data_IF_028796031513
#
_entry.id   IF_028796031513
#
_cell.length_a   1.000
_cell.length_b   1.000
_cell.length_c   1.000
_cell.angle_alpha   90.00
_cell.angle_beta   90.00
_cell.angle_gamma   90.00
#
_symmetry.space_group_name_H-M   'P 1'
#
loop_
_entity.id
_entity.type
_entity.pdbx_description
1 polymer ?
#
# COMPACT_ATOMS: atom_id res chain seq x y z
N UNK A 1 30.91 -18.99 48.79
CA UNK A 1 31.88 -18.33 47.35
C UNK A 1 31.40 -18.84 45.94
N UNK A 2 31.15 -19.87 45.75
CA UNK A 2 30.96 -20.63 43.99
C UNK A 2 29.73 -20.40 43.49
N UNK A 3 28.50 -19.91 44.68
CA UNK A 3 27.33 -19.26 43.85
C UNK A 3 27.29 -17.90 43.36
N UNK A 4 28.17 -16.86 44.29
CA UNK A 4 28.55 -15.42 43.86
C UNK A 4 29.10 -15.62 42.51
N UNK A 5 30.23 -16.39 42.56
CA UNK A 5 31.03 -16.39 40.88
C UNK A 5 29.66 -16.63 39.90
N UNK A 6 29.29 -17.65 40.20
CA UNK A 6 28.16 -17.86 38.66
C UNK A 6 26.78 -16.87 38.60
N UNK A 7 26.80 -16.38 39.93
CA UNK A 7 25.80 -15.09 39.70
C UNK A 7 26.23 -14.12 39.03
N UNK A 8 27.74 -13.78 39.17
CA UNK A 8 28.06 -12.76 38.61
C UNK A 8 28.36 -12.77 37.12
N UNK A 9 28.80 -14.79 36.85
CA UNK A 9 28.86 -14.57 34.99
C UNK A 9 27.83 -14.67 34.62
N UNK A 10 26.58 -15.28 35.10
CA UNK A 10 25.34 -15.33 34.17
C UNK A 10 24.66 -13.66 33.96
N UNK A 11 24.98 -12.89 35.47
CA UNK A 11 24.54 -11.32 34.61
C UNK A 11 25.43 -10.64 33.59
N UNK A 12 26.41 -10.77 33.38
CA UNK A 12 27.66 -10.91 32.39
C UNK A 12 27.24 -11.23 31.63
N UNK A 13 26.92 -12.47 31.09
CA UNK A 13 26.56 -13.12 29.93
C UNK A 13 25.28 -12.24 29.51
N UNK A 14 24.52 -12.27 30.11
CA UNK A 14 22.63 -11.70 30.16
C UNK A 14 23.14 -10.23 29.44
N UNK A 15 23.61 -9.60 30.56
CA UNK A 15 24.09 -8.05 29.59
C UNK A 15 25.03 -7.84 28.23
N UNK A 16 25.80 -8.58 28.42
CA UNK A 16 26.80 -8.55 26.97
C UNK A 16 25.63 -9.24 25.71
N UNK A 17 24.41 -10.20 25.89
CA UNK A 17 23.74 -10.53 25.13
C UNK A 17 22.57 -9.52 24.79
N UNK A 18 21.76 -8.79 25.88
CA UNK A 18 20.88 -7.89 25.22
C UNK A 18 21.73 -6.48 25.02
N UNK A 19 22.99 -6.35 25.25
CA UNK A 19 23.78 -5.22 24.66
C UNK A 19 24.16 -5.66 23.15
N UNK A 20 24.29 -6.57 22.78
CA UNK A 20 24.85 -7.11 21.44
C UNK A 20 23.85 -7.26 20.85
N UNK A 21 22.52 -7.73 21.42
CA UNK A 21 20.86 -7.40 20.65
C UNK A 21 20.56 -6.02 20.54
N UNK A 22 20.51 -5.39 20.90
CA UNK A 22 20.06 -4.03 21.00
C UNK A 22 21.16 -3.49 19.95
N UNK A 23 22.25 -3.56 19.64
CA UNK A 23 23.26 -2.76 18.67
C UNK A 23 22.67 -3.40 17.12
N UNK A 24 22.74 -4.51 17.20
CA UNK A 24 22.37 -4.96 16.04
C UNK A 24 20.41 -4.78 15.76
N UNK A 25 19.58 -4.29 16.14
CA UNK A 25 18.85 -3.90 15.85
C UNK A 25 18.96 -2.61 15.48
N UNK A 26 19.75 -1.77 16.40
CA UNK A 26 19.80 -0.35 16.01
C UNK A 26 20.23 -0.04 14.43
N UNK A 27 21.36 -1.14 14.40
CA UNK A 27 21.96 -1.00 13.07
C UNK A 27 21.30 -1.85 11.88
N UNK A 28 20.52 -2.13 12.01
CA UNK A 28 19.16 -2.72 11.27
C UNK A 28 18.37 -1.27 10.86
N UNK A 29 17.89 -1.00 11.87
CA UNK A 29 16.95 -0.05 11.48
C UNK A 29 17.31 1.51 11.10
N UNK A 30 19.05 1.95 11.48
CA UNK A 30 19.59 2.53 10.81
C UNK A 30 19.96 1.99 9.12
N UNK A 31 20.16 1.27 8.66
CA UNK A 31 20.24 0.49 7.61
C UNK A 31 19.00 0.40 6.48
N UNK A 32 17.49 0.67 7.01
CA UNK A 32 16.59 0.32 7.06
C UNK A 32 15.86 1.65 6.47
N UNK A 33 16.59 2.93 7.12
CA UNK A 33 16.00 3.99 7.11
C UNK A 33 16.98 4.87 6.40
N UNK A 34 18.23 4.32 6.09
CA UNK A 34 19.07 4.89 4.56
C UNK A 34 18.35 4.48 3.85
N UNK A 35 17.46 3.29 3.59
CA UNK A 35 17.19 2.68 1.82
C UNK A 35 15.56 3.64 2.00
N UNK A 36 15.09 4.58 3.26
CA UNK A 36 13.76 4.91 3.01
C UNK A 36 13.89 6.59 2.40
N UNK A 37 15.26 6.43 2.64
CA UNK A 37 15.89 8.10 2.65
C UNK A 37 15.98 8.04 1.08
N UNK A 38 16.55 7.09 0.44
CA UNK A 38 16.96 7.35 -0.98
C UNK A 38 15.68 6.95 -1.90
N UNK A 39 13.81 6.96 -1.23
CA UNK A 39 13.22 6.27 -2.40
C UNK A 39 12.78 7.58 -2.60
N UNK A 40 12.15 7.89 -3.74
CA UNK A 40 11.48 9.24 -4.13
C UNK A 40 9.84 8.59 -4.84
N UNK A 41 8.79 9.32 -4.68
CA UNK A 41 7.83 8.85 -5.22
C UNK A 41 6.98 7.44 -5.32
N UNK A 42 7.66 7.33 -3.83
CA UNK A 42 7.27 5.86 -3.71
C UNK A 42 5.73 5.79 -2.82
N UNK A 43 5.37 4.92 -2.92
CA UNK A 43 4.14 4.27 -2.05
C UNK A 43 4.27 3.88 -0.35
N UNK A 44 3.59 4.34 0.50
CA UNK A 44 3.26 4.43 1.91
C UNK A 44 2.34 3.55 2.34
N UNK A 45 1.79 2.38 3.14
CA UNK A 45 1.03 1.32 3.14
C UNK A 45 1.59 2.00 5.12
N UNK A 46 0.13 2.15 5.42
CA UNK A 46 0.25 2.86 6.95
C UNK A 46 -0.82 1.47 7.35
N UNK A 47 -0.03 0.66 8.33
CA UNK A 47 -1.13 -0.30 8.34
C UNK A 47 -0.74 -1.94 7.93
N UNK A 48 0.23 -2.75 8.19
CA UNK A 48 0.39 -4.32 7.64
C UNK A 48 -0.61 -5.77 8.21
N UNK A 49 -2.00 -4.97 8.21
CA UNK A 49 -2.99 -6.30 8.63
C UNK A 49 -3.30 -6.68 7.36
N UNK A 50 -4.48 -7.47 7.18
CA UNK A 50 -5.03 -7.95 6.30
C UNK A 50 -5.02 -7.20 5.21
N UNK A 51 -5.46 -5.76 4.91
CA UNK A 51 -5.54 -5.19 3.58
C UNK A 51 -4.16 -4.16 3.05
N UNK A 52 -3.76 -3.78 4.07
CA UNK A 52 -2.27 -3.50 3.87
C UNK A 52 -1.58 -4.81 3.70
N UNK A 53 -1.44 -5.99 4.19
CA UNK A 53 -0.41 -7.20 3.56
C UNK A 53 -1.65 -7.21 1.99
N UNK A 54 -2.19 -7.13 1.46
CA UNK A 54 -2.61 -7.77 0.63
C UNK A 54 -2.36 -6.98 -0.78
N UNK A 55 -2.61 -5.03 -0.31
CA UNK A 55 -2.29 -4.05 -1.04
C UNK A 55 -0.11 -4.50 -1.25
N UNK A 56 0.26 -4.51 -0.18
CA UNK A 56 1.48 -4.64 -0.42
C UNK A 56 2.06 -5.57 -1.31
N UNK A 57 1.44 -6.74 -1.63
CA UNK A 57 1.61 -7.96 -2.20
C UNK A 57 1.12 -8.45 -3.56
N UNK A 58 0.53 -6.97 -4.00
CA UNK A 58 -0.08 -6.51 -5.17
C UNK A 58 0.83 -5.60 -6.07
N UNK A 59 1.29 -4.40 -4.80
CA UNK A 59 2.23 -3.80 -5.30
C UNK A 59 3.67 -4.36 -5.80
N UNK A 60 4.04 -5.34 -4.87
CA UNK A 60 5.19 -5.98 -5.44
C UNK A 60 4.96 -6.64 -6.52
N UNK A 61 4.15 -7.38 -6.59
CA UNK A 61 3.90 -7.77 -8.00
C UNK A 61 4.05 -7.02 -9.04
N UNK A 62 3.42 -5.98 -9.36
CA UNK A 62 3.51 -4.61 -10.46
C UNK A 62 5.28 -4.16 -10.18
N UNK A 63 6.01 -4.51 -9.12
CA UNK A 63 7.33 -4.18 -8.84
C UNK A 63 7.47 -2.52 -8.51
N UNK A 64 6.00 -2.35 -7.73
CA UNK A 64 6.14 -1.02 -7.13
C UNK A 64 7.06 -0.35 -5.97
N UNK A 65 7.62 0.79 -5.89
CA UNK A 65 8.64 0.81 -4.28
C UNK A 65 7.52 0.97 -3.59
N UNK A 66 7.52 0.31 -2.03
CA UNK A 66 6.45 0.95 -1.44
C UNK A 66 7.23 1.04 0.55
N UNK A 67 7.15 1.44 1.48
CA UNK A 67 7.37 1.69 2.64
C UNK A 67 6.24 0.88 2.98
N UNK A 68 6.06 0.12 4.29
CA UNK A 68 5.25 0.27 5.38
C UNK A 68 5.53 0.85 6.81
N UNK A 69 4.35 1.31 7.62
CA UNK A 69 4.52 1.70 8.50
C UNK A 69 3.74 0.70 9.48
N UNK A 70 4.28 0.22 10.77
CA UNK A 70 3.50 -0.53 11.63
C UNK A 70 3.91 -0.86 12.66
N UNK A 71 2.90 -0.88 13.97
CA UNK A 71 3.64 -0.45 15.25
C UNK A 71 3.48 -2.41 16.00
N UNK A 72 2.70 -3.11 15.22
CA UNK A 72 3.08 -4.62 15.97
C UNK A 72 4.40 -5.06 15.63
N UNK A 73 5.08 -5.44 16.63
CA UNK A 73 6.15 -6.17 16.58
C UNK A 73 6.09 -7.75 15.48
N UNK A 74 5.18 -8.29 16.15
CA UNK A 74 4.75 -9.91 15.27
C UNK A 74 4.57 -9.57 13.73
N UNK A 75 4.18 -8.54 12.96
CA UNK A 75 3.96 -8.22 12.42
C UNK A 75 5.24 -8.03 10.97
N UNK A 76 5.91 -6.90 12.17
CA UNK A 76 7.22 -6.84 11.56
C UNK A 76 7.89 -7.91 11.53
N UNK A 77 7.93 -9.09 12.02
CA UNK A 77 9.06 -9.93 12.14
C UNK A 77 8.61 -10.72 10.30
N UNK A 78 7.52 -10.02 9.65
CA UNK A 78 7.38 -10.78 8.70
C UNK A 78 7.91 -9.88 7.56
N UNK A 79 7.84 -8.31 7.63
CA UNK A 79 8.35 -7.74 6.90
C UNK A 79 9.71 -7.65 6.91
N UNK A 80 10.25 -7.90 7.94
CA UNK A 80 11.88 -8.51 7.94
C UNK A 80 11.94 -9.52 6.81
N UNK A 81 11.62 -10.43 6.80
CA UNK A 81 11.50 -12.24 6.16
C UNK A 81 11.40 -11.63 4.77
N UNK A 82 10.62 -10.92 4.55
CA UNK A 82 10.18 -10.16 3.06
C UNK A 82 11.10 -9.11 2.68
N UNK A 83 11.92 -8.86 3.06
CA UNK A 83 12.88 -7.83 3.11
C UNK A 83 12.10 -6.67 2.54
N UNK A 84 11.08 -6.41 2.75
CA UNK A 84 9.91 -5.20 2.11
C UNK A 84 10.50 -3.81 3.42
N UNK A 85 11.09 -2.40 2.73
CA UNK A 85 11.11 -1.59 3.79
C UNK A 85 10.24 -0.94 5.03
N UNK A 86 10.12 -0.96 6.42
CA UNK A 86 9.18 -0.44 7.11
C UNK A 86 9.72 0.38 8.26
N UNK A 87 8.72 1.17 8.77
CA UNK A 87 8.80 2.25 9.89
C UNK A 87 8.37 1.41 11.20
N UNK A 88 9.07 1.27 12.11
CA UNK A 88 8.13 1.21 13.44
C UNK A 88 7.78 2.20 14.20
N UNK A 89 6.26 2.10 14.28
CA UNK A 89 5.75 2.88 15.12
C UNK A 89 4.85 3.37 14.63
N UNK A 90 3.86 4.13 15.98
CA UNK A 90 2.49 4.28 15.31
C UNK A 90 2.36 6.02 14.29
N UNK A 91 1.62 5.68 13.19
CA UNK A 91 1.52 6.07 12.12
C UNK A 91 0.69 7.36 12.61
N UNK A 92 -0.06 7.88 14.06
CA UNK A 92 -0.41 9.17 14.70
C UNK A 92 0.30 9.86 15.10
N UNK A 93 1.67 9.91 14.92
CA UNK A 93 3.34 11.03 15.30
C UNK A 93 3.61 11.10 13.48
N UNK A 94 4.02 12.41 13.83
CA UNK A 94 4.16 13.22 12.85
C UNK A 94 5.55 12.95 12.31
N UNK A 95 6.39 12.22 13.39
CA UNK A 95 8.01 11.62 12.95
C UNK A 95 7.58 10.24 12.31
N UNK A 96 6.93 9.64 12.58
CA UNK A 96 6.68 8.43 11.83
C UNK A 96 6.02 8.56 10.76
N UNK A 97 5.64 9.43 9.92
CA UNK A 97 5.33 9.94 8.72
C UNK A 97 6.39 10.59 7.93
N UNK A 98 7.08 11.08 8.96
CA UNK A 98 8.36 11.61 8.14
C UNK A 98 9.35 10.89 8.18
N UNK A 99 9.60 9.50 8.79
CA UNK A 99 10.50 8.80 8.80
C UNK A 99 9.99 7.87 7.19
N UNK A 100 8.75 7.89 7.02
CA UNK A 100 8.63 6.79 6.05
C UNK A 100 8.80 7.97 4.95
N UNK A 101 8.94 9.05 4.97
CA UNK A 101 8.92 9.79 3.87
C UNK A 101 7.68 10.22 2.94
N UNK A 102 6.60 10.78 4.08
CA UNK A 102 5.16 11.29 3.24
C UNK A 102 5.72 12.40 2.65
N UNK A 103 6.68 13.31 2.82
CA UNK A 103 7.38 15.12 2.03
C UNK A 103 7.30 14.37 0.69
N UNK A 104 8.07 13.19 0.26
CA UNK A 104 8.62 13.24 -1.20
C UNK A 104 7.65 12.06 -1.47
N UNK A 105 7.12 11.15 -0.95
CA UNK A 105 5.95 10.46 -1.35
C UNK A 105 4.68 10.30 -2.59
N UNK A 106 4.77 9.80 -3.65
CA UNK A 106 3.23 9.87 -4.37
C UNK A 106 2.13 8.89 -4.31
N UNK A 107 2.08 8.59 -3.42
CA UNK A 107 0.90 8.33 -2.50
C UNK A 107 0.71 7.37 -1.13
N UNK A 108 0.01 7.66 -1.19
CA UNK A 108 -0.74 7.13 1.21
C UNK A 108 -1.63 5.89 0.52
N UNK A 109 -1.42 4.97 1.66
CA UNK A 109 -2.33 4.05 1.44
C UNK A 109 -2.94 3.99 2.92
N UNK A 110 -3.68 4.13 2.79
CA UNK A 110 -4.30 4.07 4.92
C UNK A 110 -5.33 2.62 5.23
N UNK A 111 -4.44 1.89 5.51
CA UNK A 111 -4.98 0.51 6.17
C UNK A 111 -5.48 0.06 7.60
N UNK A 112 -5.75 1.09 8.57
CA UNK A 112 -5.45 0.80 9.69
C UNK A 112 -7.15 0.10 9.99
N UNK A 113 -6.90 -0.41 11.21
CA UNK A 113 -8.28 -1.04 11.60
C UNK A 113 -9.57 -0.13 12.49
N UNK A 114 -8.45 0.69 12.78
CA UNK A 114 -10.16 2.23 13.15
C UNK A 114 -10.04 2.93 12.06
N UNK A 115 -11.33 3.59 11.75
CA UNK A 115 -11.62 4.74 11.11
C UNK A 115 -11.34 5.95 11.92
N UNK A 116 -11.26 6.48 12.93
CA UNK A 116 -10.97 7.19 13.76
C UNK A 116 -9.45 7.70 13.41
N UNK A 117 -8.51 6.52 13.53
CA UNK A 117 -6.88 6.55 13.20
C UNK A 117 -6.87 6.64 11.93
N UNK A 118 -7.28 6.25 10.98
CA UNK A 118 -7.48 6.24 9.33
C UNK A 118 -7.76 8.05 9.03
N UNK A 119 -9.03 8.56 9.82
CA UNK A 119 -8.91 9.66 9.65
C UNK A 119 -7.61 11.02 9.85
N UNK A 120 -7.09 10.53 11.11
CA UNK A 120 -6.32 11.35 11.30
C UNK A 120 -4.57 11.75 10.70
N UNK A 121 -4.64 9.80 10.64
CA UNK A 121 -3.25 9.63 9.94
C UNK A 121 -3.50 10.56 7.87
N UNK A 122 -4.71 10.78 7.75
CA UNK A 122 -5.17 10.85 6.90
C UNK A 122 -5.26 12.65 6.63
N UNK A 123 -5.25 13.20 7.52
CA UNK A 123 -5.34 14.52 8.08
C UNK A 123 -3.86 14.65 8.33
N UNK A 124 -3.15 14.27 8.93
CA UNK A 124 -1.72 14.36 9.01
C UNK A 124 -1.00 14.18 8.21
N UNK A 125 -1.09 13.26 6.64
CA UNK A 125 -0.18 12.82 5.68
C UNK A 125 -1.07 14.34 4.82
N UNK A 126 -1.73 14.52 4.87
CA UNK A 126 -2.46 15.88 3.85
C UNK A 126 -1.53 17.45 4.29
N UNK A 127 -1.48 17.20 5.64
CA UNK A 127 -0.86 18.70 6.27
C UNK A 127 0.74 18.74 5.61
N UNK A 128 1.24 17.57 6.04
CA UNK A 128 2.44 17.40 5.61
C UNK A 128 2.82 16.95 3.79
N UNK A 129 1.94 16.99 3.19
CA UNK A 129 2.08 16.69 1.93
C UNK A 129 0.93 17.07 0.97
N UNK A 130 0.80 18.32 0.58
CA UNK A 130 -0.74 18.56 0.00
C UNK A 130 -1.23 18.25 -1.14
N UNK A 131 0.16 17.82 -1.91
CA UNK A 131 -0.01 16.93 -3.32
C UNK A 131 -0.10 15.77 -3.58
N UNK A 132 -0.02 14.93 -2.54
CA UNK A 132 -0.07 13.01 -2.28
C UNK A 132 -1.54 12.84 -2.47
N UNK A 133 -1.46 11.48 -2.99
CA UNK A 133 -2.73 10.66 -3.44
C UNK A 133 -2.89 10.00 -2.22
N UNK A 134 -3.81 9.76 -1.79
CA UNK A 134 -4.35 9.53 -0.42
C UNK A 134 -5.51 8.75 -0.91
N UNK A 135 -5.12 6.76 -0.53
CA UNK A 135 -6.64 6.15 -0.28
C UNK A 135 -6.66 5.53 1.22
N UNK A 136 -8.03 5.74 1.38
CA UNK A 136 -8.04 5.55 3.04
C UNK A 136 -8.81 4.32 2.85
N UNK A 137 -9.01 3.55 3.68
CA UNK A 137 -9.93 2.67 4.36
C UNK A 137 -10.88 2.92 5.47
N UNK A 138 -11.98 2.64 4.93
CA UNK A 138 -13.35 2.80 6.01
C UNK A 138 -14.32 1.66 6.43
N UNK A 139 -14.37 1.57 7.15
CA UNK A 139 -15.01 0.08 7.67
C UNK A 139 -16.90 0.40 8.03
N UNK A 140 -16.89 2.15 8.06
CA UNK A 140 -18.40 2.64 8.23
C UNK A 140 -18.56 3.30 7.24
N UNK A 141 -19.68 3.09 6.67
CA UNK A 141 -20.46 4.38 5.47
C UNK A 141 -20.32 5.69 6.04
N UNK A 142 -20.80 6.12 7.09
CA UNK A 142 -20.94 7.16 7.89
C UNK A 142 -19.12 7.86 7.95
N UNK A 143 -18.21 6.98 7.58
CA UNK A 143 -17.37 7.47 7.68
C UNK A 143 -16.37 7.89 6.47
N UNK A 144 -16.86 7.65 5.55
CA UNK A 144 -16.72 8.15 3.88
C UNK A 144 -16.38 9.11 3.97
N UNK A 145 -17.19 10.16 3.63
CA UNK A 145 -17.67 11.16 3.82
C UNK A 145 -16.63 12.29 4.81
N UNK A 146 -16.34 12.03 5.77
CA UNK A 146 -15.22 12.65 6.48
C UNK A 146 -13.89 12.45 6.24
N UNK A 147 -13.46 11.13 5.80
CA UNK A 147 -12.41 10.94 5.01
C UNK A 147 -12.31 11.62 3.98
N UNK A 148 -12.72 11.54 2.94
CA UNK A 148 -13.18 12.35 1.63
C UNK A 148 -12.83 14.21 2.25
N UNK A 149 -13.69 14.39 2.92
CA UNK A 149 -13.25 15.52 3.31
C UNK A 149 -12.12 16.07 4.32
N UNK A 150 -11.00 15.13 4.96
CA UNK A 150 -9.96 15.03 5.79
C UNK A 150 -9.08 15.07 4.11
N UNK A 151 -9.06 14.83 2.86
CA UNK A 151 -8.42 14.87 2.36
C UNK A 151 -8.18 13.90 1.38
N UNK A 152 -8.55 12.81 1.78
CA UNK A 152 -8.48 11.29 1.10
C UNK A 152 -9.29 11.43 -0.20
N UNK A 153 -8.51 11.26 -1.01
CA UNK A 153 -8.43 11.06 -2.81
C UNK A 153 -9.79 10.18 -2.96
N UNK A 154 -9.07 8.66 -2.17
CA UNK A 154 -10.05 7.52 -2.45
C UNK A 154 -10.37 7.09 -0.86
N UNK A 155 -11.94 6.42 -0.81
CA UNK A 155 -12.01 5.91 0.17
C UNK A 155 -12.49 4.72 -0.24
N UNK A 156 -12.61 3.36 0.33
CA UNK A 156 -12.76 2.42 0.13
C UNK A 156 -13.94 1.50 1.06
N UNK A 157 -14.83 0.44 1.40
CA UNK A 157 -14.85 -0.26 2.29
C UNK A 157 -15.17 -1.21 1.19
N UNK A 158 -13.73 -2.14 2.10
CA UNK A 158 -13.38 -3.53 1.81
C UNK A 158 -14.91 -4.44 1.96
N UNK A 159 -15.38 -4.28 3.14
CA UNK A 159 -16.45 -5.65 3.92
C UNK A 159 -17.92 -5.03 2.81
N UNK A 160 -17.71 -3.96 2.26
CA UNK A 160 -19.17 -3.81 1.48
C UNK A 160 -18.99 -4.18 0.07
N UNK A 161 -17.56 -3.82 -0.63
CA UNK A 161 -16.77 -4.53 -1.72
C UNK A 161 -17.30 -5.73 -1.86
N UNK A 162 -16.47 -6.56 -0.67
CA UNK A 162 -16.52 -8.22 -0.93
C UNK A 162 -17.87 -8.44 -0.60
N UNK A 163 -18.64 -8.13 0.45
CA UNK A 163 -20.22 -8.27 0.44
C UNK A 163 -21.30 -8.44 -0.68
N UNK A 164 -21.04 -7.16 -1.93
CA UNK A 164 -21.78 -6.95 -3.20
C UNK A 164 -20.89 -8.21 -4.28
N UNK A 165 -19.43 -8.23 -3.95
CA UNK A 165 -18.93 -9.34 -4.95
C UNK A 165 -19.37 -10.63 -4.71
N UNK A 166 -19.64 -11.67 -2.95
CA UNK A 166 -20.04 -12.61 -3.00
C UNK A 166 -21.77 -12.60 -2.69
N UNK A 167 -22.55 -11.58 -3.57
CA UNK A 167 -24.15 -11.44 -4.13
C UNK A 167 -23.69 -11.79 -5.14
N UNK A 168 -23.11 -11.13 -6.29
CA UNK A 168 -23.23 -11.09 -7.59
C UNK A 168 -22.60 -12.12 -7.79
N UNK A 169 -21.64 -13.46 -7.16
CA UNK A 169 -21.53 -14.42 -7.62
C UNK A 169 -22.59 -15.56 -7.67
N UNK A 170 -23.79 -14.94 -6.74
CA UNK A 170 -24.84 -16.12 -6.68
C UNK A 170 -26.07 -15.39 -7.93
N UNK A 171 -25.83 -14.19 -7.74
CA UNK A 171 -27.22 -13.55 -8.74
C UNK A 171 -26.48 -14.06 -10.43
N UNK A 172 -25.45 -13.81 -10.69
CA UNK A 172 -24.66 -13.12 -11.94
C UNK A 172 -23.47 -14.07 -11.59
N UNK A 173 -23.33 -15.13 -11.36
CA UNK A 173 -21.97 -16.00 -11.80
C UNK A 173 -21.60 -16.34 -13.36
N UNK A 174 -21.97 -16.58 -14.22
CA UNK A 174 -21.22 -16.52 -15.56
C UNK A 174 -20.79 -15.37 -15.72
N UNK A 175 -21.09 -13.92 -15.24
CA UNK A 175 -20.43 -12.54 -15.57
C UNK A 175 -19.63 -12.50 -14.53
N UNK A 176 -19.50 -12.77 -13.16
CA UNK A 176 -18.47 -13.22 -12.38
C UNK A 176 -17.24 -13.14 -12.91
N UNK A 177 -17.44 -15.05 -13.48
CA UNK A 177 -16.47 -15.41 -13.61
C UNK A 177 -15.64 -14.99 -15.07
N UNK A 178 -16.38 -14.36 -15.99
CA UNK A 178 -16.18 -13.68 -17.04
C UNK A 178 -15.14 -12.25 -17.08
N UNK A 179 -15.44 -12.00 -15.68
CA UNK A 179 -14.65 -10.82 -15.11
C UNK A 179 -13.55 -10.82 -15.05
N UNK A 180 -13.25 -12.11 -13.57
CA UNK A 180 -12.07 -12.47 -13.22
C UNK A 180 -11.35 -13.10 -14.25
N UNK A 181 -11.58 -13.84 -15.54
CA UNK A 181 -10.95 -14.02 -15.94
C UNK A 181 -10.28 -12.90 -17.38
N UNK A 182 -11.05 -11.92 -17.22
CA UNK A 182 -10.60 -10.59 -17.52
C UNK A 182 -9.11 -9.77 -16.90
N UNK A 183 -8.20 -10.65 -16.23
CA UNK A 183 -7.40 -9.93 -14.70
C UNK A 183 -6.49 -9.13 -15.76
N UNK A 184 -6.17 -8.32 -14.98
CA UNK A 184 -5.47 -7.17 -15.16
C UNK A 184 -3.85 -7.44 -15.51
N UNK A 185 -3.72 -8.65 -14.92
CA UNK A 185 -2.05 -9.16 -15.17
C UNK A 185 -2.14 -10.26 -15.23
N UNK A 186 -0.72 -11.06 -16.59
CA UNK A 186 -0.22 -12.25 -16.30
C UNK A 186 -0.71 -13.28 -16.36
N UNK A 187 -2.47 -14.05 -16.26
CA UNK A 187 -2.37 -15.39 -16.34
C UNK A 187 -3.28 -15.74 -17.33
N UNK A 188 -3.99 -14.94 -17.51
CA UNK A 188 -4.91 -15.06 -19.48
C UNK A 188 -4.25 -14.22 -20.61
N UNK A 189 -4.83 -14.52 -21.56
CA UNK A 189 -4.91 -14.45 -22.90
C UNK A 189 -5.29 -12.60 -23.29
N UNK A 190 -5.91 -12.38 -22.07
CA UNK A 190 -6.55 -11.25 -22.47
C UNK A 190 -5.93 -10.13 -21.51
N UNK A 191 -5.38 -8.94 -21.91
CA UNK A 191 -5.24 -8.16 -21.09
C UNK A 191 -5.96 -7.18 -21.28
N UNK A 192 -6.47 -6.31 -20.09
CA UNK A 192 -7.09 -4.70 -19.96
C UNK A 192 -5.88 -3.91 -20.19
N UNK A 193 -6.03 -2.34 -20.28
CA UNK A 193 -5.06 -1.59 -20.36
C UNK A 193 -5.56 0.11 -20.64
N UNK A 194 -5.31 0.71 -20.18
CA UNK A 194 -6.03 1.99 -20.47
C UNK A 194 -4.76 3.15 -21.23
N UNK A 195 -4.84 3.30 -22.13
CA UNK A 195 -4.12 4.03 -23.25
C UNK A 195 -4.87 5.53 -23.19
N UNK A 196 -3.82 6.46 -23.26
CA UNK A 196 -4.35 7.63 -23.15
C UNK A 196 -4.30 8.23 -24.64
N UNK A 197 -5.41 9.07 -24.93
CA UNK A 197 -5.58 9.42 -26.36
C UNK A 197 -4.59 9.90 -27.33
N UNK A 198 -3.78 10.40 -26.39
CA UNK A 198 -2.24 11.48 -27.28
C UNK A 198 -1.71 10.13 -27.56
N UNK A 199 -1.58 9.34 -27.23
CA UNK A 199 -0.95 7.84 -27.54
C UNK A 199 -1.04 7.14 -28.73
N UNK A 200 -2.03 7.21 -29.23
CA UNK A 200 -2.88 6.32 -30.48
C UNK A 200 -3.07 7.58 -31.60
N UNK A 201 -2.94 8.80 -31.36
CA UNK A 201 -3.11 9.64 -32.70
C UNK A 201 -2.94 11.27 -31.99
N UNK A 202 -2.43 12.17 -33.53
CA UNK A 202 -2.20 13.13 -33.24
C UNK A 202 -3.85 13.85 -32.99
N UNK A 203 -3.59 14.64 -31.34
CA UNK A 203 -4.71 14.82 -31.14
C UNK A 203 -5.48 16.00 -31.98
N UNK A 204 -4.87 16.94 -33.20
CA UNK A 204 -5.31 17.77 -33.73
C UNK A 204 -5.89 17.69 -34.86
N UNK A 205 -6.52 16.43 -35.22
CA UNK A 205 -7.63 15.87 -35.95
C UNK A 205 -8.71 15.20 -34.84
N UNK A 206 -10.34 15.39 -35.43
CA UNK A 206 -10.60 14.28 -34.69
C UNK A 206 -11.35 13.02 -35.46
N UNK A 207 -10.52 11.90 -34.18
CA UNK A 207 -11.06 11.13 -35.24
C UNK A 207 -11.81 10.32 -34.16
N UNK A 208 -12.70 9.63 -34.94
CA UNK A 208 -13.63 8.16 -34.50
C UNK A 208 -12.84 7.08 -34.11
N UNK A 209 -13.48 6.23 -32.88
CA UNK A 209 -13.05 4.90 -32.33
C UNK A 209 -12.75 3.98 -33.72
N UNK A 210 -13.96 4.10 -35.15
CA UNK A 210 -13.80 3.74 -36.19
C UNK A 210 -12.96 4.32 -37.08
N UNK A 211 -12.76 5.14 -36.98
CA UNK A 211 -11.56 6.03 -37.98
C UNK A 211 -9.89 5.30 -37.55
N UNK A 212 -9.56 5.39 -36.42
CA UNK A 212 -8.38 4.39 -35.67
C UNK A 212 -8.18 3.13 -36.06
N UNK A 213 -9.71 2.29 -36.20
CA UNK A 213 -9.20 0.87 -36.83
C UNK A 213 -8.27 -0.43 -35.70
N UNK A 214 -8.42 0.27 -34.41
CA UNK A 214 -7.43 -0.21 -33.92
C UNK A 214 -7.53 -2.06 -33.76
N UNK A 215 -8.93 -2.50 -33.92
CA UNK A 215 -9.10 -3.77 -34.07
C UNK A 215 -8.07 -4.51 -35.31
N UNK A 216 -7.91 -4.02 -36.27
CA UNK A 216 -7.46 -4.31 -37.20
C UNK A 216 -6.24 -4.25 -37.36
N UNK A 217 -5.78 -3.19 -36.97
CA UNK A 217 -3.91 -2.79 -37.10
C UNK A 217 -3.51 -3.57 -35.60
N UNK A 218 -3.98 -3.33 -34.74
CA UNK A 218 -3.17 -4.20 -32.96
C UNK A 218 -3.72 -5.40 -32.59
N UNK A 219 -5.10 -5.85 -33.01
CA UNK A 219 -5.72 -7.24 -32.41
C UNK A 219 -6.89 -6.58 -31.18
N UNK A 220 -6.46 -5.08 -30.73
CA UNK A 220 -7.31 -4.59 -29.75
C UNK A 220 -8.51 -4.77 -29.89
N UNK A 221 -9.77 -4.78 -28.45
CA UNK A 221 -10.85 -4.09 -29.10
C UNK A 221 -10.77 -3.02 -27.67
N UNK A 222 -11.51 -1.55 -28.16
CA UNK A 222 -12.01 -1.04 -27.21
C UNK A 222 -12.97 -1.73 -26.47
N UNK A 223 -13.18 -1.35 -25.13
CA UNK A 223 -14.13 -1.66 -24.04
C UNK A 223 -15.03 -0.60 -23.91
N UNK A 224 -14.31 0.61 -23.45
CA UNK A 224 -14.81 1.93 -23.19
C UNK A 224 -13.87 3.02 -23.12
N UNK A 225 -14.45 4.23 -23.29
CA UNK A 225 -13.53 5.52 -22.96
C UNK A 225 -14.44 6.19 -22.04
N UNK A 226 -13.54 6.91 -21.18
CA UNK A 226 -13.42 7.80 -20.00
C UNK A 226 -13.10 9.39 -20.71
N UNK A 227 -13.99 10.31 -20.78
CA UNK A 227 -14.06 11.76 -20.26
C UNK A 227 -13.01 12.23 -19.32
#
# INVERSE_FOLDING_TARGET
MTSVIIVGYAIKVITEYILTKNNIEELKQKKMQKKIDALKGHIIICGYGRNGKQAARKLSAYKKSFVVIEKDKELLERLQTDNVPYVIGNANEDDILMQAGVDRAACFISALPSDADNLFVVLSTRQINKNINIISRASQESSYEKLKLAGANNVILPDKIGGDHMASLVVVPGLMEFLDNLAIVGKTNINIEEVAVEKLYNTKEVKTIKDLDLRRKTGCTVIGYKD
#
